data_IF_514526923291
#
_entry.id   IF_514526923291
#
_cell.length_a   1.000
_cell.length_b   1.000
_cell.length_c   1.000
_cell.angle_alpha   90.00
_cell.angle_beta   90.00
_cell.angle_gamma   90.00
#
_symmetry.space_group_name_H-M   'P 1'
#
loop_
_entity.id
_entity.type
_entity.pdbx_description
1 polymer ?
#
# COMPACT_ATOMS: atom_id res chain seq x y z
N UNK A 1 20.47 -8.47 -9.73
CA UNK A 1 19.51 -9.25 -10.24
C UNK A 1 19.36 -9.99 -8.99
N UNK A 2 18.37 -10.14 -8.20
CA UNK A 2 18.27 -11.28 -7.27
C UNK A 2 17.36 -12.53 -8.27
N UNK A 3 18.31 -13.08 -7.99
CA UNK A 3 18.29 -14.75 -8.43
C UNK A 3 16.85 -14.99 -8.29
N UNK A 4 16.19 -15.51 -8.98
CA UNK A 4 14.47 -16.51 -8.32
C UNK A 4 15.52 -17.36 -6.82
N UNK A 5 14.38 -17.29 -5.97
CA UNK A 5 15.21 -18.49 -5.40
C UNK A 5 15.34 -19.64 -5.65
N UNK A 6 15.98 -20.43 -6.22
CA UNK A 6 16.31 -21.95 -6.25
C UNK A 6 15.21 -22.55 -5.92
N UNK A 7 14.96 -22.56 -5.18
CA UNK A 7 13.61 -22.92 -4.30
C UNK A 7 12.52 -22.62 -4.68
N UNK A 8 11.71 -21.26 -5.40
CA UNK A 8 10.51 -20.99 -5.92
C UNK A 8 10.46 -22.29 -7.24
N UNK A 9 11.65 -21.83 -8.04
CA UNK A 9 11.69 -22.54 -9.13
C UNK A 9 11.94 -24.16 -9.34
N UNK A 10 12.43 -24.74 -8.30
CA UNK A 10 12.48 -26.53 -7.82
C UNK A 10 10.65 -26.15 -7.50
N UNK A 11 10.54 -25.90 -6.34
CA UNK A 11 8.64 -25.72 -6.06
C UNK A 11 8.13 -26.13 -7.89
N UNK A 12 7.91 -24.90 -8.46
CA UNK A 12 7.06 -24.80 -9.36
C UNK A 12 7.73 -26.16 -10.59
N UNK A 13 8.80 -26.62 -10.52
CA UNK A 13 9.15 -27.64 -11.71
C UNK A 13 8.44 -28.99 -10.93
N UNK A 14 8.93 -29.03 -9.41
CA UNK A 14 8.10 -30.31 -8.58
C UNK A 14 6.64 -30.62 -9.07
N UNK A 15 5.89 -28.86 -9.16
CA UNK A 15 4.60 -29.17 -8.73
C UNK A 15 3.84 -29.29 -10.67
N UNK A 16 4.68 -28.75 -11.42
CA UNK A 16 4.47 -28.98 -12.73
C UNK A 16 4.47 -30.73 -12.93
N UNK A 17 5.63 -31.51 -12.53
CA UNK A 17 6.32 -32.89 -12.95
C UNK A 17 5.28 -33.43 -12.34
N UNK A 18 4.67 -33.06 -11.04
CA UNK A 18 3.39 -34.07 -10.16
C UNK A 18 2.28 -34.05 -10.96
N UNK A 19 1.69 -32.76 -11.47
CA UNK A 19 0.43 -32.54 -12.43
C UNK A 19 0.88 -33.04 -13.93
N UNK A 20 1.74 -33.07 -14.32
CA UNK A 20 2.30 -34.52 -15.30
C UNK A 20 1.90 -35.88 -15.20
N UNK A 21 2.88 -36.17 -14.18
CA UNK A 21 2.57 -37.37 -13.44
C UNK A 21 1.35 -37.91 -13.28
N UNK A 22 0.29 -37.36 -12.49
CA UNK A 22 -1.11 -37.59 -12.56
C UNK A 22 -2.06 -37.75 -13.46
N UNK A 23 -1.62 -36.77 -14.76
CA UNK A 23 -2.02 -37.14 -15.53
C UNK A 23 -1.96 -38.11 -16.48
N UNK A 24 -0.42 -38.87 -16.52
CA UNK A 24 -0.33 -40.30 -17.14
C UNK A 24 -0.50 -40.69 -16.63
N UNK A 25 -0.72 -40.64 -15.45
CA UNK A 25 -1.18 -42.26 -14.20
C UNK A 25 -2.66 -42.32 -14.60
N UNK A 26 -3.37 -41.27 -14.76
CA UNK A 26 -4.79 -40.87 -15.29
C UNK A 26 -5.46 -41.34 -16.58
N UNK A 27 -4.22 -41.19 -17.74
CA UNK A 27 -4.63 -41.77 -18.88
C UNK A 27 -3.81 -43.51 -18.89
N UNK A 28 -3.33 -43.99 -18.22
CA UNK A 28 -2.81 -45.10 -18.34
C UNK A 28 -4.05 -46.09 -17.46
N UNK A 29 -4.39 -44.92 -16.18
CA UNK A 29 -5.75 -46.16 -15.47
C UNK A 29 -6.81 -46.44 -16.32
N UNK A 30 -7.36 -45.91 -17.46
CA UNK A 30 -8.32 -45.88 -18.33
C UNK A 30 -8.41 -46.75 -18.96
N UNK A 31 -7.11 -47.83 -19.27
CA UNK A 31 -6.69 -48.91 -19.56
C UNK A 31 -6.82 -49.93 -18.74
N UNK A 32 -7.11 -49.87 -17.27
CA UNK A 32 -6.91 -50.80 -16.31
C UNK A 32 -8.55 -51.11 -16.13
N UNK A 33 -9.08 -51.95 -15.74
CA UNK A 33 -10.55 -52.42 -15.52
C UNK A 33 -10.80 -52.46 -13.77
N UNK A 34 -11.39 -51.15 -13.26
CA UNK A 34 -11.75 -51.19 -12.05
C UNK A 34 -12.28 -49.52 -12.25
N UNK A 35 -13.79 -49.67 -11.15
CA UNK A 35 -14.58 -49.07 -11.26
C UNK A 35 -14.38 -48.03 -9.88
N UNK A 36 -13.30 -46.63 -11.13
CA UNK A 36 -13.04 -45.91 -9.93
C UNK A 36 -12.20 -44.81 -10.70
N UNK A 37 -12.05 -44.73 -11.93
CA UNK A 37 -11.03 -44.13 -12.78
C UNK A 37 -11.67 -42.62 -13.41
N UNK A 38 -13.25 -42.49 -13.39
CA UNK A 38 -13.30 -41.08 -14.14
C UNK A 38 -12.98 -39.45 -13.51
N UNK A 39 -13.09 -40.19 -11.34
CA UNK A 39 -12.86 -39.24 -10.52
C UNK A 39 -11.40 -38.47 -10.69
N UNK A 40 -10.43 -39.28 -11.36
CA UNK A 40 -8.92 -38.77 -11.41
C UNK A 40 -8.86 -38.15 -12.34
N UNK A 41 -9.34 -38.46 -13.46
CA UNK A 41 -8.89 -37.65 -14.95
C UNK A 41 -9.97 -36.19 -14.94
N UNK A 42 -11.06 -35.72 -14.15
CA UNK A 42 -12.04 -35.02 -13.78
C UNK A 42 -10.99 -33.88 -12.84
N UNK A 43 -10.20 -34.63 -11.43
CA UNK A 43 -9.48 -34.12 -10.38
C UNK A 43 -8.04 -33.36 -11.66
N UNK A 44 -7.83 -34.30 -12.14
CA UNK A 44 -5.94 -33.64 -13.13
C UNK A 44 -6.59 -32.78 -13.88
N UNK A 45 -7.50 -33.32 -14.39
CA UNK A 45 -8.20 -31.92 -15.83
C UNK A 45 -8.53 -30.45 -15.08
N UNK A 46 -8.94 -30.72 -14.08
CA UNK A 46 -9.15 -29.13 -13.14
C UNK A 46 -7.93 -28.70 -12.52
N UNK A 47 -7.16 -29.67 -12.17
CA UNK A 47 -5.76 -29.05 -11.47
C UNK A 47 -4.89 -28.62 -12.75
N UNK A 48 -4.80 -28.98 -13.82
CA UNK A 48 -4.11 -29.04 -14.96
C UNK A 48 -4.87 -27.07 -15.70
N UNK A 49 -5.91 -26.97 -15.54
CA UNK A 49 -6.69 -26.21 -15.93
C UNK A 49 -6.65 -24.92 -14.75
N UNK A 50 -6.96 -24.92 -13.63
CA UNK A 50 -6.48 -24.10 -12.06
C UNK A 50 -4.69 -23.75 -12.70
N UNK A 51 -3.71 -24.60 -13.08
CA UNK A 51 -2.38 -24.20 -13.13
C UNK A 51 -1.99 -23.32 -14.32
N UNK A 52 -3.25 -23.40 -15.47
CA UNK A 52 -2.66 -22.65 -16.92
C UNK A 52 -3.73 -21.48 -16.41
N UNK A 53 -4.69 -21.90 -15.79
CA UNK A 53 -5.12 -20.02 -15.45
C UNK A 53 -4.73 -19.15 -14.62
N UNK A 54 -3.74 -19.82 -13.73
CA UNK A 54 -3.14 -18.93 -12.87
C UNK A 54 -2.27 -18.16 -13.35
N UNK A 55 -1.70 -17.65 -14.64
CA UNK A 55 -1.08 -16.80 -14.67
C UNK A 55 -2.11 -15.72 -15.55
N UNK A 56 -3.40 -16.85 -15.97
CA UNK A 56 -4.27 -15.68 -16.40
C UNK A 56 -5.27 -15.10 -15.78
N UNK A 57 -5.05 -15.50 -14.53
CA UNK A 57 -5.89 -14.96 -13.49
C UNK A 57 -6.05 -13.71 -12.83
N UNK A 58 -4.59 -13.64 -12.80
CA UNK A 58 -3.37 -12.76 -12.22
C UNK A 58 -4.01 -11.34 -13.60
N UNK A 59 -3.93 -11.72 -14.45
CA UNK A 59 -4.58 -10.88 -15.77
C UNK A 59 -6.26 -10.22 -15.64
N UNK A 60 -6.80 -11.10 -15.95
CA UNK A 60 -8.61 -10.92 -16.02
C UNK A 60 -9.06 -10.28 -14.58
N UNK A 61 -8.62 -9.87 -13.76
CA UNK A 61 -8.57 -8.92 -12.39
C UNK A 61 -8.35 -7.76 -12.56
N UNK A 62 -7.59 -7.58 -13.32
CA UNK A 62 -6.56 -6.39 -14.18
C UNK A 62 -7.44 -5.36 -15.04
N UNK A 63 -7.92 -6.33 -15.44
CA UNK A 63 -8.77 -5.63 -16.55
C UNK A 63 -10.50 -5.31 -16.93
N UNK A 64 -10.80 -6.41 -15.42
CA UNK A 64 -12.45 -5.69 -15.98
C UNK A 64 -12.20 -4.59 -14.50
N UNK A 65 -12.05 -4.56 -13.74
CA UNK A 65 -11.56 -2.85 -12.78
C UNK A 65 -11.55 -1.96 -13.53
N UNK A 66 -10.52 -1.60 -14.66
CA UNK A 66 -9.72 -0.27 -15.16
C UNK A 66 -11.78 -0.39 -16.40
N UNK A 67 -12.45 -1.42 -16.66
CA UNK A 67 -13.41 -0.96 -17.50
C UNK A 67 -14.24 -0.53 -16.40
N UNK A 68 -14.69 -0.86 -15.06
CA UNK A 68 -15.44 -0.68 -14.03
C UNK A 68 -15.12 1.19 -13.82
N UNK A 69 -13.84 1.61 -13.42
CA UNK A 69 -13.59 2.71 -13.51
C UNK A 69 -13.67 3.67 -14.48
N UNK A 70 -13.68 2.98 -16.08
CA UNK A 70 -14.03 3.38 -17.09
C UNK A 70 -15.63 3.99 -17.00
N UNK A 71 -16.57 2.99 -16.52
CA UNK A 71 -17.91 2.98 -16.28
C UNK A 71 -17.91 3.93 -15.29
N UNK A 72 -17.66 3.63 -14.10
CA UNK A 72 -18.22 4.91 -13.40
C UNK A 72 -17.86 6.18 -13.69
N UNK A 73 -16.86 6.19 -14.05
CA UNK A 73 -16.16 7.76 -14.92
C UNK A 73 -16.93 8.04 -15.89
N UNK A 74 -17.41 7.01 -16.66
CA UNK A 74 -18.80 7.30 -17.99
C UNK A 74 -19.95 7.76 -17.63
N UNK A 75 -20.31 7.00 -16.44
CA UNK A 75 -21.62 7.22 -15.91
C UNK A 75 -21.52 8.61 -15.07
N UNK A 76 -20.54 8.92 -14.01
CA UNK A 76 -20.50 10.35 -14.29
C UNK A 76 -20.71 11.41 -15.35
N UNK A 77 -20.05 11.48 -16.59
CA UNK A 77 -19.84 11.94 -17.47
C UNK A 77 -21.34 11.96 -17.95
N UNK A 78 -21.95 10.59 -18.43
CA UNK A 78 -23.46 10.46 -18.59
C UNK A 78 -24.60 11.55 -18.01
N UNK A 79 -24.17 11.30 -16.74
CA UNK A 79 -25.36 12.26 -15.92
C UNK A 79 -24.74 13.37 -15.66
N UNK A 80 -23.58 13.65 -15.94
CA UNK A 80 -23.22 15.11 -15.86
C UNK A 80 -23.87 15.55 -17.33
N UNK A 81 -23.91 14.95 -18.72
CA UNK A 81 -25.00 15.50 -20.02
C UNK A 81 -25.93 15.14 -19.41
N UNK A 82 -26.78 14.12 -18.46
CA UNK A 82 -28.16 14.29 -18.63
C UNK A 82 -28.65 15.73 -17.44
N UNK A 83 -27.72 16.42 -16.85
CA UNK A 83 -28.05 17.77 -16.28
C UNK A 83 -27.96 18.57 -17.05
N UNK A 84 -27.26 18.34 -17.93
CA UNK A 84 -26.82 19.81 -19.09
C UNK A 84 -28.15 19.93 -19.84
N UNK A 85 -28.47 18.56 -20.35
CA UNK A 85 -29.55 18.23 -21.05
C UNK A 85 -31.03 19.12 -20.27
N UNK A 86 -31.28 19.03 -19.10
CA UNK A 86 -32.42 19.28 -18.32
C UNK A 86 -32.25 20.98 -17.98
N UNK A 87 -30.73 21.63 -18.28
CA UNK A 87 -30.94 22.97 -18.33
C UNK A 87 -30.12 23.12 -16.79
N UNK A 88 -29.72 22.44 -15.94
CA UNK A 88 -28.72 22.54 -14.99
C UNK A 88 -27.28 22.06 -15.34
N UNK A 89 -26.88 23.23 -15.77
CA UNK A 89 -25.19 23.26 -16.21
C UNK A 89 -24.18 23.37 -14.86
N UNK A 90 -24.95 23.99 -13.56
CA UNK A 90 -24.03 23.99 -12.34
C UNK A 90 -23.29 22.31 -12.27
N UNK A 91 -24.88 21.69 -11.82
CA UNK A 91 -24.39 20.29 -11.89
C UNK A 91 -23.51 19.74 -12.63
N UNK A 92 -23.87 19.74 -13.99
CA UNK A 92 -23.15 19.24 -15.36
C UNK A 92 -21.60 19.35 -14.50
N UNK A 93 -21.27 20.79 -14.84
CA UNK A 93 -19.81 20.86 -14.59
C UNK A 93 -19.12 20.88 -13.19
N UNK A 94 -20.01 20.79 -12.34
CA UNK A 94 -19.06 20.27 -10.93
C UNK A 94 -19.06 18.45 -11.56
N UNK A 95 -20.47 17.60 -11.46
CA UNK A 95 -19.70 16.12 -12.10
C UNK A 95 -18.36 15.96 -13.04
N UNK A 96 -18.63 17.13 -14.06
CA UNK A 96 -17.46 16.73 -15.39
C UNK A 96 -16.21 17.05 -14.27
N UNK A 97 -15.80 18.28 -13.18
CA UNK A 97 -14.72 18.49 -12.47
C UNK A 97 -13.98 17.37 -11.84
N UNK A 98 -15.37 16.99 -10.82
CA UNK A 98 -15.06 15.71 -10.24
C UNK A 98 -14.61 14.43 -11.10
N UNK A 99 -15.25 14.16 -11.92
CA UNK A 99 -14.64 13.07 -13.30
C UNK A 99 -13.27 13.78 -13.71
N UNK A 100 -12.66 14.56 -13.90
CA UNK A 100 -11.47 15.23 -14.22
C UNK A 100 -10.07 14.86 -12.87
N UNK A 101 -11.07 15.40 -11.65
CA UNK A 101 -10.12 15.46 -10.52
C UNK A 101 -9.78 14.18 -10.13
N UNK A 102 -10.39 13.00 -10.49
CA UNK A 102 -10.60 11.26 -10.26
C UNK A 102 -9.88 10.42 -10.76
N UNK A 103 -10.16 11.44 -12.57
CA UNK A 103 -8.81 10.69 -13.49
C UNK A 103 -7.31 11.16 -13.36
N UNK A 104 -7.37 12.56 -12.82
CA UNK A 104 -6.19 13.50 -13.17
C UNK A 104 -5.25 12.77 -12.18
N UNK A 105 -5.44 12.59 -10.69
CA UNK A 105 -4.67 12.35 -9.84
C UNK A 105 -4.43 11.01 -9.64
N UNK A 106 -5.31 10.52 -9.47
CA UNK A 106 -5.01 8.34 -9.30
C UNK A 106 -4.21 7.77 -10.54
N UNK A 107 -4.83 8.30 -11.54
CA UNK A 107 -3.97 7.45 -12.78
C UNK A 107 -2.01 7.97 -12.33
N UNK A 108 -1.98 9.09 -12.63
CA UNK A 108 0.01 8.90 -13.01
C UNK A 108 0.16 8.36 -11.23
N UNK A 109 -0.45 8.76 -9.87
CA UNK A 109 0.69 8.39 -8.83
C UNK A 109 0.27 6.62 -9.07
N UNK A 110 -0.73 5.83 -9.45
CA UNK A 110 -0.96 4.73 -9.99
C UNK A 110 0.01 4.05 -10.80
N UNK A 111 0.33 4.48 -11.57
CA UNK A 111 1.20 4.72 -13.09
C UNK A 111 2.57 4.82 -12.25
N UNK A 112 3.91 5.45 -11.78
CA UNK A 112 4.59 5.96 -10.94
C UNK A 112 4.86 4.60 -9.77
N UNK A 113 3.69 4.37 -9.46
CA UNK A 113 4.03 2.98 -8.26
C UNK A 113 4.10 1.82 -9.01
N UNK A 114 3.26 1.23 -10.11
CA UNK A 114 3.59 0.44 -10.71
C UNK A 114 5.14 0.09 -12.20
N UNK A 115 6.06 1.82 -12.20
CA UNK A 115 6.74 1.89 -12.82
C UNK A 115 8.12 1.90 -11.39
N UNK A 116 7.44 1.67 -10.65
CA UNK A 116 8.92 1.64 -9.46
C UNK A 116 8.56 0.01 -9.34
N UNK A 117 7.58 -0.41 -8.75
CA UNK A 117 7.21 -1.81 -8.75
C UNK A 117 7.50 -2.78 -9.41
N UNK A 118 6.98 -2.92 -10.81
CA UNK A 118 7.25 -3.65 -11.74
C UNK A 118 8.53 -4.18 -11.94
N UNK A 119 9.49 -3.46 -12.29
CA UNK A 119 11.15 -3.45 -13.03
C UNK A 119 12.23 -3.51 -11.56
N UNK A 120 11.43 -3.03 -10.57
CA UNK A 120 12.58 -2.87 -9.43
C UNK A 120 12.75 -4.36 -8.60
N UNK A 121 13.22 -4.86 -8.51
CA UNK A 121 13.38 -6.55 -7.67
C UNK A 121 13.77 -6.15 -6.22
N UNK A 122 12.85 -6.69 -5.04
CA UNK A 122 12.79 -6.11 -3.92
C UNK A 122 13.66 -6.13 -3.01
N UNK A 123 13.50 -5.02 -2.38
CA UNK A 123 14.48 -4.57 -1.34
C UNK A 123 14.52 -3.49 -0.90
N UNK A 124 15.42 -2.76 0.03
CA UNK A 124 15.69 -0.80 0.55
C UNK A 124 15.58 -0.34 -0.41
N UNK A 125 16.19 -0.60 -1.18
CA UNK A 125 15.83 1.26 -2.45
C UNK A 125 14.04 0.60 -2.98
N UNK A 126 13.97 -0.55 -3.48
CA UNK A 126 12.47 -0.25 -3.67
C UNK A 126 11.47 0.64 -2.90
N UNK A 127 11.65 -0.05 -1.71
CA UNK A 127 10.81 0.37 -0.76
C UNK A 127 11.08 1.87 -0.35
N UNK A 128 11.96 2.17 -0.03
CA UNK A 128 12.36 3.74 -0.70
C UNK A 128 11.59 4.46 -1.13
N UNK A 129 11.59 3.81 -2.79
CA UNK A 129 11.06 4.51 -4.11
C UNK A 129 9.88 4.41 -3.81
N UNK A 130 9.20 3.65 -3.23
CA UNK A 130 7.81 3.57 -2.96
C UNK A 130 7.14 3.96 -1.77
N UNK A 131 8.31 4.46 -0.73
CA UNK A 131 7.57 5.62 -0.19
C UNK A 131 7.51 6.81 -0.66
N UNK A 132 8.35 7.48 -1.29
CA UNK A 132 8.52 8.91 -2.02
C UNK A 132 7.17 8.57 -3.37
N UNK A 133 6.82 7.15 -3.65
CA UNK A 133 5.42 8.12 -4.55
C UNK A 133 3.95 8.08 -3.15
N UNK A 134 4.40 7.28 -2.11
CA UNK A 134 3.30 7.27 -0.71
C UNK A 134 3.12 8.67 -0.58
N UNK A 135 4.71 9.63 -0.29
CA UNK A 135 4.23 10.53 0.41
C UNK A 135 3.96 11.99 -1.04
N UNK A 136 4.33 11.55 -1.83
CA UNK A 136 3.49 12.27 -3.45
C UNK A 136 1.91 12.31 -3.06
N UNK A 137 1.42 10.88 -3.14
CA UNK A 137 0.28 10.86 -2.96
C UNK A 137 -0.40 11.53 -1.59
N UNK A 138 0.52 11.63 -0.41
CA UNK A 138 -0.40 12.59 0.98
C UNK A 138 -0.23 13.85 0.49
N UNK A 139 0.95 14.32 -0.31
CA UNK A 139 1.12 15.97 -0.29
C UNK A 139 -0.15 15.97 -1.04
N UNK A 140 -0.21 15.46 -2.27
CA UNK A 140 -1.46 15.62 -3.17
C UNK A 140 -3.01 15.97 -2.43
N UNK A 141 -2.99 14.81 -1.46
CA UNK A 141 -4.50 14.92 -0.53
C UNK A 141 -4.88 15.93 0.07
N UNK A 142 -3.83 16.55 0.92
CA UNK A 142 -3.62 17.32 1.50
C UNK A 142 -4.84 18.56 1.04
N UNK A 143 -4.78 18.75 -0.01
CA UNK A 143 -5.09 20.14 -0.73
C UNK A 143 -6.48 19.75 -1.19
N UNK A 144 -7.19 18.32 -1.37
CA UNK A 144 -8.14 18.54 -2.49
C UNK A 144 -9.50 17.25 -1.24
N UNK A 145 -10.51 17.83 -1.81
CA UNK A 145 -11.70 17.25 -1.08
C UNK A 145 -12.21 15.98 -2.15
N UNK A 146 -12.25 14.81 -1.64
CA UNK A 146 -12.55 13.83 -2.18
C UNK A 146 -13.86 13.29 -1.37
N UNK A 147 -14.73 12.19 -2.04
CA UNK A 147 -15.67 11.58 -1.52
C UNK A 147 -15.63 9.95 -0.79
N UNK A 148 -15.91 10.29 0.44
CA UNK A 148 -15.69 8.52 1.08
C UNK A 148 -15.78 7.35 0.10
N UNK A 149 -16.89 7.12 -0.03
CA UNK A 149 -17.48 6.16 -1.02
C UNK A 149 -16.34 5.60 -2.20
N UNK A 150 -15.72 6.76 -2.64
CA UNK A 150 -15.01 6.74 -3.88
C UNK A 150 -13.56 6.26 -3.31
N UNK A 151 -13.09 6.86 -2.25
CA UNK A 151 -11.77 6.45 -1.72
C UNK A 151 -12.02 4.91 -1.20
N UNK A 152 -13.34 4.78 -0.68
CA UNK A 152 -13.38 3.25 -0.15
C UNK A 152 -13.32 2.21 -1.62
N UNK A 153 -13.87 2.74 -2.87
CA UNK A 153 -13.84 1.62 -4.03
C UNK A 153 -12.41 1.69 -4.57
N UNK A 154 -11.72 2.89 -3.81
CA UNK A 154 -10.37 2.67 -4.91
C UNK A 154 -9.66 2.33 -4.13
N UNK A 155 -9.88 1.62 -2.52
CA UNK A 155 -9.27 0.35 -2.00
C UNK A 155 -9.64 -1.03 -2.10
N UNK A 156 -10.97 -0.90 -2.09
CA UNK A 156 -11.74 -2.52 -2.49
C UNK A 156 -11.63 -2.74 -3.84
N UNK A 157 -11.64 -2.04 -4.81
CA UNK A 157 -11.44 -2.58 -6.16
C UNK A 157 -10.60 -1.90 -6.89
N UNK A 158 -9.68 -1.33 -6.33
CA UNK A 158 -8.53 -0.49 -7.34
C UNK A 158 -7.34 -1.72 -7.32
N UNK A 159 -6.56 -1.24 -8.60
CA UNK A 159 -5.27 -1.75 -8.37
C UNK A 159 -4.13 -1.53 -7.50
N UNK A 160 -3.40 -2.42 -7.46
CA UNK A 160 -2.65 -2.02 -6.31
C UNK A 160 -2.10 -0.18 -6.05
N UNK A 161 -1.59 0.06 -6.89
CA UNK A 161 -1.43 1.64 -7.07
C UNK A 161 -2.42 2.75 -6.61
N UNK A 162 -3.55 2.40 -7.38
CA UNK A 162 -4.99 2.40 -6.69
C UNK A 162 -5.34 2.78 -4.93
N UNK A 163 -4.95 1.78 -4.74
CA UNK A 163 -5.59 1.08 -3.35
C UNK A 163 -4.16 1.67 -2.66
N UNK A 164 -2.69 1.58 -2.97
CA UNK A 164 -1.93 2.63 -2.21
C UNK A 164 -2.42 4.40 -2.07
N UNK A 165 -2.70 4.66 -3.19
CA UNK A 165 -3.14 5.76 -3.42
C UNK A 165 -4.14 6.27 -2.76
N UNK A 166 -5.16 5.16 -2.43
CA UNK A 166 -6.12 5.79 -1.58
C UNK A 166 -6.02 5.44 0.20
N UNK A 167 -5.25 4.50 0.13
CA UNK A 167 -4.75 4.57 1.43
C UNK A 167 -3.40 5.87 2.21
N UNK A 168 -3.44 6.61 1.03
CA UNK A 168 -2.46 8.01 1.09
C UNK A 168 -3.45 8.68 1.61
N UNK A 169 -4.84 8.80 0.66
CA UNK A 169 -6.08 9.89 1.13
C UNK A 169 -6.21 9.43 2.12
N UNK A 170 -6.61 8.46 2.96
CA UNK A 170 -7.25 7.93 3.85
C UNK A 170 -6.01 8.75 5.20
N UNK A 171 -5.26 8.52 4.85
CA UNK A 171 -3.89 9.06 6.21
C UNK A 171 -3.84 10.45 6.05
N UNK A 172 -4.05 11.14 4.93
CA UNK A 172 -3.96 12.26 5.06
C UNK A 172 -5.39 13.07 5.51
N UNK A 173 -5.97 12.38 5.25
CA UNK A 173 -7.67 12.88 5.69
C UNK A 173 -8.78 11.78 6.73
N UNK A 174 -8.52 12.14 8.13
CA UNK A 174 -9.05 11.38 8.95
C UNK A 174 -10.84 11.16 8.60
N UNK A 175 -11.32 11.60 8.31
CA UNK A 175 -13.04 11.82 7.67
C UNK A 175 -13.49 10.78 6.56
N UNK A 176 -11.66 10.71 5.56
CA UNK A 176 -12.25 9.34 4.52
C UNK A 176 -12.00 8.28 5.10
N UNK A 177 -11.48 8.02 6.24
CA UNK A 177 -11.53 6.35 6.88
C UNK A 177 -12.86 5.51 7.18
N UNK A 178 -12.72 4.37 6.17
CA UNK A 178 -13.27 3.66 6.49
C UNK A 178 -13.26 1.73 7.10
N UNK A 179 -13.61 1.59 8.36
CA UNK A 179 -12.46 0.34 9.41
C UNK A 179 -12.70 -0.60 8.28
N UNK A 180 -13.90 -1.07 7.82
CA UNK A 180 -14.14 -1.94 7.05
C UNK A 180 -13.19 -2.67 5.66
N UNK A 181 -13.07 -1.39 5.01
CA UNK A 181 -12.10 -1.32 4.13
C UNK A 181 -10.79 -1.72 4.28
N UNK A 182 -10.13 -0.71 5.23
CA UNK A 182 -9.14 -1.05 5.76
C UNK A 182 -8.34 -2.11 6.62
N UNK A 183 -9.42 -2.79 6.91
CA UNK A 183 -9.36 -4.19 7.41
C UNK A 183 -9.45 -5.09 6.41
N UNK A 184 -9.95 -5.07 5.30
CA UNK A 184 -10.34 -5.46 4.02
C UNK A 184 -9.25 -5.47 3.47
N UNK A 185 -8.05 -4.37 3.57
CA UNK A 185 -7.06 -4.23 3.06
C UNK A 185 -5.44 -5.11 3.37
N UNK A 186 -5.76 -4.85 4.85
CA UNK A 186 -5.00 -5.89 5.53
C UNK A 186 -4.62 -7.16 5.19
N UNK A 187 -5.85 -7.52 5.05
CA UNK A 187 -6.43 -9.32 5.11
C UNK A 187 -6.02 -9.44 3.27
N UNK A 188 -6.50 -9.08 2.78
CA UNK A 188 -6.46 -9.01 1.58
C UNK A 188 -5.26 -8.24 0.41
N UNK A 189 -4.11 -7.69 1.21
CA UNK A 189 -3.32 -6.88 0.50
C UNK A 189 -2.11 -7.61 -0.39
N UNK A 190 -2.23 -7.16 -1.55
CA UNK A 190 -1.24 -8.03 -2.66
C UNK A 190 -0.15 -7.89 -2.30
N UNK A 191 0.74 -7.15 -1.50
CA UNK A 191 1.99 -6.78 -1.11
C UNK A 191 2.24 -6.49 0.39
N UNK A 192 3.56 -6.48 0.61
CA UNK A 192 4.00 -6.37 1.86
C UNK A 192 3.94 -4.49 2.16
N UNK A 193 3.81 -3.88 0.93
CA UNK A 193 4.11 -2.96 1.10
C UNK A 193 2.30 -2.01 1.23
N UNK A 194 1.25 -2.49 0.32
CA UNK A 194 0.46 -2.01 0.63
C UNK A 194 -0.42 -2.53 2.11
N UNK A 195 0.10 -4.13 2.69
CA UNK A 195 -0.24 -4.18 4.07
C UNK A 195 0.36 -3.43 5.08
N UNK A 196 1.54 -2.82 4.97
CA UNK A 196 2.10 -2.09 5.96
C UNK A 196 1.96 -0.36 5.89
N UNK A 197 1.32 -0.22 4.74
CA UNK A 197 0.53 0.80 4.91
C UNK A 197 -1.28 1.08 5.36
N UNK A 198 -1.90 -0.09 5.45
CA UNK A 198 -2.96 -0.70 5.58
C UNK A 198 -3.21 -0.45 7.26
N UNK A 199 -1.78 -0.97 7.49
CA UNK A 199 -1.13 -1.00 9.19
C UNK A 199 -1.26 -0.09 9.49
N UNK A 200 -0.61 1.17 9.13
CA UNK A 200 -0.83 2.45 9.75
C UNK A 200 -1.82 2.99 9.63
N UNK A 201 -2.45 3.23 8.43
CA UNK A 201 -3.75 3.88 8.50
C UNK A 201 -4.68 3.59 9.52
N UNK A 202 -4.70 2.12 10.05
CA UNK A 202 -5.32 1.22 11.12
C UNK A 202 -4.91 1.78 12.43
N UNK A 203 -3.65 1.77 12.30
CA UNK A 203 -2.82 2.27 13.75
C UNK A 203 -3.68 3.47 14.44
N UNK A 204 -3.74 4.77 13.43
CA UNK A 204 -4.21 5.97 13.56
C UNK A 204 -5.55 5.73 13.79
N UNK A 205 -6.50 5.08 12.80
CA UNK A 205 -7.60 4.91 13.92
C UNK A 205 -8.45 4.24 14.66
N UNK A 206 -7.32 3.61 15.70
CA UNK A 206 -7.41 2.88 17.27
C UNK A 206 -7.77 3.64 17.85
N UNK A 207 -7.26 5.55 17.98
CA UNK A 207 -8.28 6.18 19.22
C UNK A 207 -9.93 6.44 18.86
N UNK A 208 -10.76 6.39 17.92
CA UNK A 208 -11.70 6.29 17.48
C UNK A 208 -12.39 4.76 17.57
N UNK A 209 -12.12 3.76 17.55
CA UNK A 209 -12.74 2.58 17.25
C UNK A 209 -13.10 1.92 18.62
N UNK A 210 -14.38 1.37 19.15
CA UNK A 210 -15.02 0.22 20.01
C UNK A 210 -14.43 -0.92 19.93
N UNK A 211 -14.46 -1.40 21.39
CA UNK A 211 -13.71 -2.88 21.90
C UNK A 211 -14.15 -3.58 20.83
N UNK A 212 -15.14 -3.96 20.19
CA UNK A 212 -15.51 -5.13 19.04
C UNK A 212 -14.67 -4.76 17.18
N UNK A 213 -14.73 -3.40 17.07
CA UNK A 213 -13.45 -2.97 16.05
C UNK A 213 -12.05 -3.37 16.18
N UNK A 214 -11.96 -3.04 17.36
CA UNK A 214 -10.36 -3.29 18.14
C UNK A 214 -9.72 -4.59 18.10
N UNK A 215 -10.81 -5.19 18.54
CA UNK A 215 -10.81 -7.09 18.31
C UNK A 215 -11.05 -7.56 16.91
N UNK A 216 -11.63 -7.52 16.42
CA UNK A 216 -11.49 -7.51 14.86
C UNK A 216 -10.33 -7.20 14.46
N UNK A 217 -9.50 -6.11 14.61
CA UNK A 217 -8.41 -5.30 13.81
C UNK A 217 -7.39 -6.49 14.60
N UNK A 218 -7.46 -6.85 16.00
CA UNK A 218 -6.51 -7.44 16.56
C UNK A 218 -6.14 -8.93 15.91
N UNK A 219 -7.49 -9.44 15.83
CA UNK A 219 -7.31 -10.62 15.02
C UNK A 219 -6.77 -11.02 13.82
N UNK A 220 -7.18 -10.20 12.82
CA UNK A 220 -7.05 -9.69 11.54
C UNK A 220 -5.16 -10.00 11.56
N UNK A 221 -4.73 -9.15 12.58
CA UNK A 221 -3.27 -8.44 12.77
C UNK A 221 -2.59 -9.72 13.02
N UNK A 222 -3.04 -10.93 14.01
CA UNK A 222 -2.67 -11.80 14.27
C UNK A 222 -2.59 -12.47 13.58
N UNK A 223 -3.76 -13.14 12.74
CA UNK A 223 -3.67 -14.03 11.31
C UNK A 223 -2.38 -14.05 10.45
N UNK A 224 -2.10 -12.78 10.26
CA UNK A 224 -0.93 -11.95 9.26
C UNK A 224 0.38 -12.08 9.75
N UNK A 225 0.78 -12.46 11.31
CA UNK A 225 2.02 -12.76 11.86
C UNK A 225 2.16 -14.07 11.61
N UNK A 226 3.94 -14.09 11.34
CA UNK A 226 4.85 -15.10 11.14
C UNK A 226 4.58 -15.59 9.70
N UNK A 227 3.20 -15.58 8.78
CA UNK A 227 3.12 -16.09 7.56
C UNK A 227 3.53 -14.21 6.48
N UNK A 228 3.07 -13.33 7.02
CA UNK A 228 3.40 -12.26 5.87
C UNK A 228 4.41 -11.46 5.84
N UNK A 229 4.95 -11.59 7.67
CA UNK A 229 6.04 -10.41 8.14
C UNK A 229 6.64 -11.14 9.59
N UNK A 230 7.62 -11.05 9.52
CA UNK A 230 9.26 -11.77 10.43
C UNK A 230 9.01 -10.40 11.72
N UNK A 231 9.36 -11.43 12.65
CA UNK A 231 9.85 -10.02 14.10
C UNK A 231 11.09 -9.64 13.63
N UNK A 232 11.18 -8.30 14.12
CA UNK A 232 12.08 -6.98 13.85
C UNK A 232 11.83 -6.07 12.26
N UNK A 233 10.80 -6.41 11.78
CA UNK A 233 10.37 -5.61 10.32
C UNK A 233 9.10 -4.69 10.72
N UNK A 234 9.67 -3.69 10.26
CA UNK A 234 8.49 -2.27 10.48
C UNK A 234 7.32 -2.97 10.76
N UNK A 235 6.76 -4.00 9.70
CA UNK A 235 4.98 -4.16 9.90
C UNK A 235 5.01 -4.85 11.01
N UNK A 236 6.40 -5.80 11.66
CA UNK A 236 5.65 -6.02 13.10
C UNK A 236 5.90 -4.87 14.12
N UNK A 237 6.43 -4.07 14.26
CA UNK A 237 6.14 -2.55 15.10
C UNK A 237 4.92 -2.14 15.10
N UNK A 238 4.37 -2.47 13.32
CA UNK A 238 3.09 -1.58 13.58
C UNK A 238 1.99 -2.44 14.60
N UNK A 239 2.60 -3.69 13.66
CA UNK A 239 1.19 -5.05 14.12
C UNK A 239 1.08 -4.70 15.57
N UNK A 240 2.75 -4.83 16.93
CA UNK A 240 2.65 -4.68 17.85
C UNK A 240 1.48 -3.44 18.75
N UNK A 241 2.00 -2.03 18.02
CA UNK A 241 1.45 -1.28 18.18
C UNK A 241 -0.39 -1.17 18.43
N UNK A 242 -0.96 -1.92 16.97
CA UNK A 242 -2.20 -1.72 17.13
C UNK A 242 -2.58 -3.17 18.20
N UNK A 243 -1.56 -4.11 18.52
CA UNK A 243 -2.23 -5.63 19.68
C UNK A 243 -2.04 -4.76 20.84
N UNK A 244 -0.87 -3.45 21.35
CA UNK A 244 -1.27 -3.29 22.68
C UNK A 244 -2.57 -2.26 22.70
N UNK A 245 -3.41 -1.51 21.66
CA UNK A 245 -4.52 -1.31 21.80
C UNK A 245 -5.86 -1.76 22.10
N UNK A 246 -5.80 -3.19 21.95
CA UNK A 246 -6.88 -4.38 21.01
C UNK A 246 -7.24 -4.43 23.04
N UNK A 247 -8.82 -4.45 23.03
CA UNK A 247 -9.50 -5.07 24.22
C UNK A 247 -9.20 -6.15 25.03
N UNK A 248 -8.45 -6.11 26.28
CA UNK A 248 -8.29 -7.19 27.33
C UNK A 248 -6.85 -7.08 27.14
N UNK A 249 -6.12 -6.28 26.07
CA UNK A 249 -4.63 -6.40 27.07
C UNK A 249 -4.39 -5.34 28.06
N UNK A 250 -3.82 -5.91 28.99
CA UNK A 250 -3.70 -5.12 30.31
C UNK A 250 -2.58 -4.46 30.64
N UNK A 251 -3.38 -2.65 29.94
CA UNK A 251 -2.62 -1.98 29.70
C UNK A 251 -1.37 -2.36 30.54
N UNK A 252 -0.16 -2.31 29.55
CA UNK A 252 1.10 -2.67 30.12
C UNK A 252 1.47 -1.24 30.87
N UNK A 253 1.35 -1.22 32.21
CA UNK A 253 1.66 -0.49 32.92
C UNK A 253 2.54 0.97 32.35
N UNK A 254 1.40 2.10 32.68
CA UNK A 254 2.49 3.32 33.13
C UNK A 254 3.19 3.34 33.81
N UNK A 255 4.88 3.21 33.38
CA UNK A 255 6.06 3.40 33.80
C UNK A 255 5.81 4.31 34.96
N UNK A 256 6.11 3.51 36.30
CA UNK A 256 6.18 3.82 38.05
C UNK A 256 7.90 4.12 37.91
N UNK A 257 7.69 4.89 37.25
CA UNK A 257 9.10 6.02 37.54
C UNK A 257 8.45 6.80 38.91
N UNK A 258 8.02 6.18 39.87
CA UNK A 258 8.13 6.67 41.51
C UNK A 258 8.93 7.58 41.80
N UNK A 259 9.15 9.53 40.65
CA UNK A 259 9.38 10.49 41.76
C UNK A 259 8.70 10.01 43.41
N UNK A 260 9.69 9.78 43.82
CA UNK A 260 9.03 9.93 45.33
C UNK A 260 9.90 11.12 46.14
N UNK A 261 8.44 12.19 45.71
CA UNK A 261 8.64 13.39 46.13
C UNK A 261 7.77 13.35 47.90
N UNK A 262 8.57 13.03 48.74
CA UNK A 262 7.69 13.20 50.14
C UNK A 262 7.61 15.20 50.34
N UNK A 263 6.00 15.38 50.63
CA UNK A 263 5.44 16.89 51.03
C UNK A 263 4.44 16.79 51.59
N UNK A 264 4.90 17.31 52.78
CA UNK A 264 3.65 17.33 53.74
C UNK A 264 2.76 18.18 52.89
N UNK A 265 1.26 18.53 53.44
CA UNK A 265 0.61 19.19 53.45
C UNK A 265 0.41 19.98 54.32
N UNK A 266 0.30 21.81 54.01
CA UNK A 266 0.21 23.15 55.05
C UNK A 266 -0.79 23.96 54.43
N UNK A 267 -1.90 24.04 55.32
CA UNK A 267 -3.23 24.34 54.89
C UNK A 267 -2.82 26.09 54.61
N UNK A 268 -4.58 26.16 53.97
CA UNK A 268 -4.65 27.85 53.80
C UNK A 268 -5.77 27.84 52.88
N UNK A 269 -6.66 28.35 52.49
CA UNK A 269 -7.83 29.06 52.69
C UNK A 269 -7.45 30.59 52.73
N UNK A 270 -8.38 31.08 51.75
CA UNK A 270 -9.03 32.19 51.68
C UNK A 270 -9.37 32.56 50.58
N UNK A 271 -10.82 33.44 50.66
CA UNK A 271 -11.64 33.43 49.70
C UNK A 271 -11.31 35.05 48.63
N UNK A 272 -12.43 35.50 47.87
CA UNK A 272 -12.47 36.21 46.78
C UNK A 272 -13.36 36.17 45.41
N UNK A 273 -14.48 36.84 45.96
CA UNK A 273 -15.67 37.16 45.12
C UNK A 273 -15.87 38.29 44.53
N UNK A 274 -15.60 38.25 43.36
CA UNK A 274 -15.77 39.93 42.73
C UNK A 274 -16.04 39.35 41.20
N UNK A 275 -17.36 39.51 40.92
CA UNK A 275 -17.91 39.97 39.65
C UNK A 275 -18.25 41.48 38.97
N UNK A 276 -18.88 41.61 37.97
CA UNK A 276 -18.46 41.75 36.16
C UNK A 276 -18.11 43.35 35.93
N UNK A 277 -17.55 42.66 34.74
CA UNK A 277 -17.35 44.30 34.14
C UNK A 277 -17.36 44.48 32.06
N UNK A 278 -18.09 44.58 31.81
CA UNK A 278 -18.70 44.35 30.44
C UNK A 278 -18.09 45.96 29.97
N UNK A 279 -18.13 45.91 28.69
CA UNK A 279 -16.55 45.78 27.64
C UNK A 279 -16.37 47.65 27.25
N UNK A 280 -15.14 47.67 26.54
CA UNK A 280 -15.04 48.80 25.78
C UNK A 280 -13.74 48.28 24.54
N UNK A 281 -14.18 49.27 23.27
CA UNK A 281 -13.76 48.46 22.08
C UNK A 281 -12.61 49.37 21.69
N UNK A 282 -12.18 49.10 21.07
CA UNK A 282 -10.46 49.54 19.95
C UNK A 282 -9.42 49.23 20.61
N UNK A 283 -8.73 48.14 20.01
CA UNK A 283 -7.47 48.17 20.63
C UNK A 283 -7.03 47.67 19.19
N UNK A 284 -6.01 47.76 18.20
CA UNK A 284 -5.09 47.73 16.75
C UNK A 284 -5.01 46.27 16.49
N UNK A 285 -5.14 46.37 15.01
CA UNK A 285 -4.33 45.03 14.98
C UNK A 285 -3.10 44.55 14.83
N UNK A 286 -2.34 43.27 15.54
CA UNK A 286 -1.27 43.02 15.33
C UNK A 286 -0.70 42.66 13.98
N UNK A 287 0.12 43.73 13.39
CA UNK A 287 1.10 43.15 11.86
C UNK A 287 1.44 41.72 12.38
N UNK A 288 1.19 40.35 11.51
CA UNK A 288 1.44 39.31 11.69
C UNK A 288 2.93 39.37 10.47
N UNK A 289 4.24 39.69 11.01
CA UNK A 289 5.28 39.11 11.15
C UNK A 289 5.30 37.48 11.58
N UNK A 290 4.73 36.50 11.01
CA UNK A 290 5.14 34.94 11.15
C UNK A 290 6.46 34.26 11.52
N UNK A 291 7.53 34.59 12.33
CA UNK A 291 8.73 34.87 12.90
C UNK A 291 8.87 33.12 12.56
N UNK A 292 9.30 32.60 11.23
CA UNK A 292 9.65 31.37 11.22
C UNK A 292 10.62 30.64 12.30
N UNK A 293 10.38 29.29 12.68
CA UNK A 293 11.75 28.87 14.07
C UNK A 293 12.51 27.94 12.93
N UNK A 294 13.56 28.69 13.50
CA UNK A 294 14.96 27.82 13.19
C UNK A 294 15.12 26.71 12.92
N UNK A 295 15.45 26.12 11.69
CA UNK A 295 15.94 24.79 11.37
C UNK A 295 16.80 24.43 12.64
N UNK A 296 16.91 23.24 13.69
CA UNK A 296 17.76 22.85 14.19
C UNK A 296 18.86 22.35 13.40
N UNK A 297 20.36 22.55 13.32
CA UNK A 297 21.51 22.20 12.86
C UNK A 297 21.34 20.78 13.14
N UNK A 298 21.63 19.77 11.90
CA UNK A 298 21.58 18.73 11.82
C UNK A 298 23.22 18.65 11.51
N UNK A 299 24.02 18.52 12.34
CA UNK A 299 25.59 17.81 12.65
C UNK A 299 25.41 16.81 12.47
N UNK A 300 25.10 15.56 11.55
CA UNK A 300 25.30 14.15 11.47
C UNK A 300 26.43 14.04 10.21
N UNK A 301 27.55 13.76 10.91
CA UNK A 301 28.96 13.43 9.97
C UNK A 301 28.29 12.54 9.05
N UNK A 302 27.97 12.91 7.69
CA UNK A 302 27.75 11.73 6.46
C UNK A 302 29.24 10.79 6.97
N UNK A 303 28.33 9.60 6.91
CA UNK A 303 29.57 8.76 6.52
C UNK A 303 30.29 8.06 5.09
N UNK A 304 31.31 8.57 5.19
CA UNK A 304 32.25 8.96 4.23
C UNK A 304 32.21 7.38 3.10
N UNK A 305 31.58 7.57 1.76
CA UNK A 305 31.79 6.46 0.67
C UNK A 305 33.09 5.75 0.99
N UNK A 306 32.95 4.50 0.86
CA UNK A 306 34.34 4.02 0.44
C UNK A 306 35.16 4.09 -1.10
N UNK A 307 36.26 4.37 -1.36
CA UNK A 307 36.82 4.40 -2.53
C UNK A 307 36.37 3.42 -3.23
N UNK A 308 35.85 3.94 -4.86
CA UNK A 308 35.90 3.12 -5.25
C UNK A 308 37.10 2.42 -6.13
N UNK A 309 37.17 1.14 -6.11
CA UNK A 309 37.82 0.42 -6.75
C UNK A 309 38.30 0.86 -8.20
N UNK A 310 39.63 1.02 -8.62
CA UNK A 310 40.15 1.49 -9.83
C UNK A 310 39.64 -0.09 -10.80
N UNK A 311 38.94 0.55 -12.24
CA UNK A 311 38.82 -0.60 -13.08
C UNK A 311 39.96 -0.94 -13.69
N UNK A 312 40.50 -2.34 -13.44
CA UNK A 312 41.76 -2.77 -14.57
C UNK A 312 41.27 -2.93 -15.69
N UNK A 313 41.99 -1.61 -16.55
CA UNK A 313 41.88 -1.92 -17.90
C UNK A 313 42.92 -2.72 -18.09
N UNK A 314 42.35 -4.25 -18.88
CA UNK A 314 42.89 -5.19 -19.50
C UNK A 314 42.36 -5.20 -20.80
N UNK A 315 43.12 -4.94 -22.10
CA UNK A 315 42.49 -4.44 -23.65
C UNK A 315 43.65 -3.98 -24.25
N UNK A 316 44.82 -4.65 -24.32
CA UNK A 316 45.57 -4.30 -25.10
C UNK A 316 45.30 -4.41 -26.62
N UNK A 317 45.35 -2.93 -27.62
CA UNK A 317 45.32 -2.73 -29.26
C UNK A 317 46.49 -3.30 -29.96
N UNK A 318 46.64 -4.55 -30.64
CA UNK A 318 48.17 -4.66 -31.09
C UNK A 318 47.60 -5.87 -32.29
N UNK A 319 47.72 -5.33 -33.56
CA UNK A 319 48.27 -6.13 -34.30
C UNK A 319 47.63 -7.15 -35.47
N UNK A 320 47.86 -7.29 -36.15
CA UNK A 320 48.04 -8.36 -37.90
C UNK A 320 46.46 -8.63 -38.49
N UNK A 321 46.57 -7.06 -39.32
CA UNK A 321 45.78 -7.56 -40.58
C UNK A 321 46.04 -8.97 -41.27
N UNK A 322 44.91 -9.34 -41.84
CA UNK A 322 45.20 -10.22 -42.96
C UNK A 322 44.04 -10.47 -44.00
N UNK A 323 44.26 -9.74 -45.16
CA UNK A 323 42.92 -9.86 -46.29
C UNK A 323 43.32 -11.20 -46.75
N UNK A 324 42.07 -11.97 -47.29
CA UNK A 324 42.05 -12.52 -48.75
C UNK A 324 40.51 -12.17 -49.37
N UNK A 325 40.56 -11.43 -50.62
CA UNK A 325 41.10 -11.91 -51.48
C UNK A 325 39.81 -12.18 -52.73
N UNK A 326 39.72 -11.16 -53.30
CA UNK A 326 38.73 -11.16 -54.03
C UNK A 326 39.23 -11.75 -55.44
N UNK A 327 38.62 -13.15 -55.94
CA UNK A 327 38.53 -13.39 -57.24
C UNK A 327 37.58 -13.86 -58.12
N UNK A 328 37.28 -13.08 -58.95
CA UNK A 328 36.15 -12.62 -59.62
C UNK A 328 35.61 -13.58 -60.50
N UNK A 329 34.84 -13.69 -61.07
CA UNK A 329 33.41 -14.20 -62.35
C UNK A 329 34.16 -15.58 -62.97
N UNK A 330 33.40 -16.23 -63.43
CA UNK A 330 32.87 -17.39 -64.33
C UNK A 330 31.65 -18.08 -64.08
#
# INVERSE_FOLDING_TARGET
MVSPSKWSFWLSVVLVGLGIGFSIAGLVAVFLPRDGEVALLVFGGLALLLALFRERLESIEFSGFNRRLRAAAAERFQWAEESARQGDGQAAERLRSEARTLMGLTGPLADDYRAVRGPMPSGTERARRLDEVYDRALLMAEGQSFQPEQVRDWLMFGDEGRRVTALAVMQANPGLRDFDAVLAAIRAASSGFEQFRAMQVAAEMMGGLDDERRGRLAEAVRAERGVRFQQGSHRWDVAERILAGAPGTPASGTQLFGTTASGTPAAGSAAGTTAPGAPAPGGPVPDGTVRLPATPDRDEPAAEPAPAEPARTSGDPGDTARLPGDTGRG
#
